data_IF_538422634115
#
_entry.id   IF_538422634115
#
_cell.length_a   1.000
_cell.length_b   1.000
_cell.length_c   1.000
_cell.angle_alpha   90.00
_cell.angle_beta   90.00
_cell.angle_gamma   90.00
#
_symmetry.space_group_name_H-M   'P 1'
#
loop_
_entity.id
_entity.type
_entity.pdbx_description
1 polymer ?
#
# COMPACT_ATOMS: atom_id res chain seq x y z
N UNK A 1 -6.61 -9.88 19.40
CA UNK A 1 -5.68 -10.36 18.97
C UNK A 1 -4.38 -8.95 19.14
N UNK A 2 -3.11 -8.86 19.51
CA UNK A 2 -2.48 -7.54 18.81
C UNK A 2 -2.09 -7.58 17.12
N UNK A 3 -2.10 -6.52 16.71
CA UNK A 3 -1.78 -6.37 15.58
C UNK A 3 -0.28 -6.67 15.31
N UNK A 4 -0.47 -7.63 13.61
CA UNK A 4 1.36 -7.87 13.69
C UNK A 4 2.48 -6.49 13.58
N UNK A 5 3.49 -6.65 14.10
CA UNK A 5 4.55 -5.58 13.75
C UNK A 5 5.24 -5.43 12.65
N UNK A 6 5.38 -4.26 11.73
CA UNK A 6 6.05 -4.07 10.57
C UNK A 6 7.10 -5.20 10.71
N UNK A 7 7.99 -5.28 11.60
CA UNK A 7 9.31 -6.02 11.32
C UNK A 7 8.83 -7.81 11.18
N UNK A 8 8.16 -7.89 12.34
CA UNK A 8 7.18 -9.36 12.06
C UNK A 8 6.63 -9.78 10.45
N UNK A 9 5.75 -8.25 10.11
CA UNK A 9 5.38 -8.70 8.90
C UNK A 9 5.99 -9.09 8.13
N UNK A 10 7.52 -8.08 7.54
CA UNK A 10 8.64 -8.39 7.34
C UNK A 10 9.46 -9.81 6.79
N UNK A 11 9.58 -10.06 8.28
CA UNK A 11 10.28 -11.97 8.52
C UNK A 11 9.23 -12.89 8.34
N UNK A 12 7.76 -12.98 8.24
CA UNK A 12 7.10 -13.38 7.68
C UNK A 12 6.99 -13.88 6.10
N UNK A 13 6.79 -12.62 5.18
CA UNK A 13 7.23 -12.37 4.10
C UNK A 13 8.29 -12.92 3.40
N UNK A 14 9.08 -12.60 4.09
CA UNK A 14 10.84 -12.92 3.69
C UNK A 14 10.81 -14.51 3.69
N UNK A 15 10.38 -14.99 4.66
CA UNK A 15 10.04 -16.94 4.95
C UNK A 15 9.17 -17.38 3.65
N UNK A 16 8.36 -16.67 3.57
CA UNK A 16 6.98 -17.13 2.25
C UNK A 16 7.88 -17.12 0.75
N UNK A 17 8.78 -16.21 0.81
CA UNK A 17 9.05 -15.71 -0.27
C UNK A 17 10.32 -16.52 -0.45
N UNK A 18 11.35 -17.10 0.31
CA UNK A 18 12.68 -17.70 0.40
C UNK A 18 13.42 -16.81 0.35
N UNK A 19 13.42 -15.39 0.75
CA UNK A 19 14.30 -14.37 0.28
C UNK A 19 15.53 -14.14 1.88
N UNK A 20 16.94 -14.32 1.03
CA UNK A 20 17.75 -13.54 2.28
C UNK A 20 17.52 -12.73 2.94
N UNK A 21 18.23 -12.58 4.20
CA UNK A 21 18.07 -11.47 5.15
C UNK A 21 18.60 -10.23 4.66
N UNK A 22 19.55 -10.55 3.58
CA UNK A 22 20.73 -9.20 3.11
C UNK A 22 19.77 -8.55 2.07
N UNK A 23 18.52 -9.27 1.58
CA UNK A 23 17.56 -8.51 0.72
C UNK A 23 17.09 -7.13 1.89
N UNK A 24 17.19 -5.62 1.13
CA UNK A 24 16.57 -4.74 1.81
C UNK A 24 14.90 -5.17 1.92
N UNK A 25 14.16 -4.31 2.96
CA UNK A 25 12.75 -4.50 2.88
C UNK A 25 12.18 -3.48 3.44
N UNK A 26 11.03 -2.84 3.10
CA UNK A 26 10.05 -1.39 3.75
C UNK A 26 8.91 -2.45 3.70
N UNK A 27 8.00 -1.85 4.96
CA UNK A 27 6.81 -2.58 4.68
C UNK A 27 6.11 -0.57 5.26
N UNK A 28 4.92 -1.17 5.29
CA UNK A 28 3.71 0.03 5.36
C UNK A 28 2.63 -0.67 6.07
N UNK A 29 1.93 0.20 6.39
CA UNK A 29 0.57 -0.42 6.86
C UNK A 29 -0.58 -0.26 6.09
N UNK A 30 -1.42 -1.15 5.56
CA UNK A 30 -2.36 -0.41 4.53
C UNK A 30 -4.06 -0.50 5.17
N UNK A 31 -5.20 0.47 4.90
CA UNK A 31 -6.21 0.48 5.76
C UNK A 31 -7.08 0.11 4.92
N UNK A 32 -8.12 -0.96 5.34
CA UNK A 32 -8.59 -1.82 4.21
C UNK A 32 -10.12 -0.77 4.33
N UNK A 33 -10.53 0.04 3.30
CA UNK A 33 -11.79 1.18 3.66
C UNK A 33 -12.87 0.26 3.06
N UNK A 34 -12.89 -0.89 2.92
CA UNK A 34 -14.29 -1.65 2.33
C UNK A 34 -14.59 -2.54 3.36
N UNK A 35 -13.36 -2.59 4.54
CA UNK A 35 -13.57 -3.59 5.75
C UNK A 35 -13.03 -2.97 6.61
N UNK A 36 -13.36 -1.53 7.68
CA UNK A 36 -12.78 -0.57 8.38
C UNK A 36 -11.91 -1.06 9.30
N UNK A 37 -12.33 -2.35 9.77
CA UNK A 37 -11.83 -3.35 10.98
C UNK A 37 -10.53 -4.05 10.24
N UNK A 38 -10.28 -4.06 9.14
CA UNK A 38 -9.27 -4.79 8.72
C UNK A 38 -8.15 -3.75 7.97
N UNK A 39 -6.53 -4.47 8.49
CA UNK A 39 -5.60 -4.00 7.90
C UNK A 39 -5.16 -4.89 7.32
N UNK A 40 -3.79 -4.89 6.40
CA UNK A 40 -2.72 -5.54 6.21
C UNK A 40 -1.40 -4.72 6.19
N UNK A 41 -0.12 -5.59 5.98
CA UNK A 41 1.18 -5.00 5.76
C UNK A 41 1.26 -4.86 3.97
N UNK A 42 1.60 -4.10 3.65
CA UNK A 42 2.35 -3.91 1.90
C UNK A 42 3.67 -3.67 2.68
N UNK A 43 4.64 -5.27 1.78
CA UNK A 43 5.42 -5.41 2.13
C UNK A 43 6.68 -5.13 0.75
N UNK A 44 7.88 -4.86 0.84
CA UNK A 44 8.58 -4.26 -0.49
C UNK A 44 9.69 -4.90 0.13
N UNK A 45 10.51 -5.63 -0.97
CA UNK A 45 11.72 -6.23 -1.01
C UNK A 45 12.39 -5.71 -2.49
N UNK A 46 13.46 -5.20 -1.92
CA UNK A 46 14.53 -4.01 -2.96
C UNK A 46 14.84 -3.29 -2.62
N UNK A 47 15.82 -2.50 -3.28
CA UNK A 47 16.37 -1.37 -2.57
C UNK A 47 15.38 -0.49 -3.30
N UNK A 48 15.08 0.90 -2.71
CA UNK A 48 13.81 2.02 -2.53
C UNK A 48 13.90 2.78 -4.40
N UNK A 49 14.77 2.02 -5.37
CA UNK A 49 14.78 2.21 -6.73
C UNK A 49 14.40 1.08 -7.59
N UNK A 50 14.60 -0.39 -7.08
CA UNK A 50 14.70 -1.39 -8.16
C UNK A 50 13.61 -2.56 -6.56
N UNK A 51 12.70 -1.77 -6.80
CA UNK A 51 11.62 -3.11 -5.75
C UNK A 51 11.74 -4.54 -6.68
N UNK A 52 12.16 -5.21 -6.37
CA UNK A 52 11.75 -6.86 -6.81
C UNK A 52 10.76 -7.83 -6.82
N UNK A 53 9.90 -7.87 -5.24
CA UNK A 53 9.06 -8.46 -4.91
C UNK A 53 8.19 -7.56 -3.58
N UNK A 54 7.02 -7.89 -4.08
CA UNK A 54 6.22 -7.16 -2.93
C UNK A 54 5.42 -8.22 -2.73
N UNK A 55 4.71 -8.15 -1.20
CA UNK A 55 3.74 -8.47 -0.91
C UNK A 55 2.53 -8.21 -0.17
N UNK A 56 1.69 -8.87 0.38
CA UNK A 56 0.62 -9.00 1.28
C UNK A 56 0.48 -9.07 2.24
N UNK A 57 0.42 -8.81 4.10
CA UNK A 57 0.56 -9.68 5.31
C UNK A 57 -0.34 -9.22 5.92
N UNK A 58 -1.56 -10.39 6.58
CA UNK A 58 -2.53 -10.07 7.04
C UNK A 58 -2.42 -9.42 8.25
N UNK A 59 -3.17 -7.69 9.05
CA UNK A 59 -2.79 -7.22 9.92
C UNK A 59 -2.97 -7.71 11.01
N UNK A 60 -4.03 -9.29 11.06
CA UNK A 60 -4.44 -10.08 11.90
C UNK A 60 -3.34 -11.00 12.36
N UNK A 61 -3.34 -11.61 11.50
CA UNK A 61 -2.49 -13.31 11.34
C UNK A 61 -1.42 -13.43 11.00
N UNK A 62 -1.31 -12.69 10.71
CA UNK A 62 0.54 -12.24 9.72
C UNK A 62 0.50 -13.20 8.60
N UNK A 63 -0.78 -13.93 8.11
CA UNK A 63 -0.47 -14.89 6.96
C UNK A 63 -0.30 -14.13 5.73
N UNK A 64 0.81 -14.44 4.82
CA UNK A 64 0.62 -13.89 3.53
C UNK A 64 -0.06 -14.04 2.39
N UNK A 65 -0.84 -12.96 2.20
CA UNK A 65 -2.30 -13.34 1.34
C UNK A 65 -2.18 -13.04 0.12
N UNK A 66 -1.26 -12.54 -0.86
CA UNK A 66 -0.91 -11.84 -1.84
C UNK A 66 0.46 -11.63 -1.99
N UNK A 67 0.99 -12.20 -3.36
CA UNK A 67 2.85 -11.55 -3.70
C UNK A 67 2.75 -11.29 -5.32
N UNK A 68 3.68 -10.66 -5.84
CA UNK A 68 4.32 -10.60 -6.95
C UNK A 68 5.65 -10.59 -6.88
N UNK A 69 6.17 -10.90 -8.00
CA UNK A 69 7.87 -10.62 -8.53
C UNK A 69 7.48 -9.12 -9.09
N UNK A 70 8.53 -8.50 -9.10
CA UNK A 70 8.41 -7.20 -9.46
C UNK A 70 9.95 -6.81 -10.69
N UNK A 71 9.61 -6.09 -11.80
CA UNK A 71 11.03 -5.80 -13.04
C UNK A 71 11.76 -5.69 -11.94
N UNK A 72 11.78 -4.62 -10.99
CA UNK A 72 12.92 -3.92 -10.57
C UNK A 72 13.33 -2.10 -11.16
N UNK A 73 12.53 -1.94 -11.68
CA UNK A 73 12.69 -0.60 -12.86
C UNK A 73 12.37 0.44 -12.10
N UNK A 74 11.45 0.34 -11.55
CA UNK A 74 10.52 1.36 -10.46
C UNK A 74 10.23 0.99 -8.62
N UNK A 75 10.41 2.11 -8.44
CA UNK A 75 9.61 1.88 -7.06
C UNK A 75 8.76 1.63 -6.79
N UNK A 76 7.68 0.65 -6.14
CA UNK A 76 6.79 0.44 -5.82
C UNK A 76 5.71 1.21 -5.59
N UNK A 77 6.25 1.83 -4.49
CA UNK A 77 5.31 3.47 -4.14
C UNK A 77 5.89 4.75 -4.84
N UNK A 78 5.66 4.90 -5.61
CA UNK A 78 6.28 6.11 -6.82
C UNK A 78 5.46 7.39 -5.88
N UNK A 79 4.74 7.33 -5.37
CA UNK A 79 4.25 8.62 -4.68
C UNK A 79 4.46 8.62 -3.51
N UNK A 80 5.24 9.14 -1.88
CA UNK A 80 5.31 9.27 -0.44
C UNK A 80 3.92 10.28 0.08
N UNK A 81 3.86 10.07 1.43
CA UNK A 81 3.00 11.04 2.14
C UNK A 81 2.95 12.79 1.70
N UNK A 82 4.30 13.02 1.75
CA UNK A 82 4.12 14.56 1.42
C UNK A 82 3.70 15.28 0.29
N UNK A 83 4.60 13.93 -1.27
CA UNK A 83 4.05 14.12 -2.16
C UNK A 83 2.32 13.89 -2.35
N UNK A 84 1.21 13.31 -1.44
CA UNK A 84 0.37 13.19 -1.87
C UNK A 84 -0.27 14.33 -1.28
N UNK A 85 0.05 14.83 0.18
CA UNK A 85 -0.37 16.22 0.24
C UNK A 85 -0.23 17.31 -0.47
N UNK A 86 1.05 17.06 -1.03
CA UNK A 86 1.19 18.22 -1.85
C UNK A 86 0.00 18.09 -3.44
N UNK A 87 0.08 17.03 -3.65
CA UNK A 87 -0.83 16.56 -5.14
C UNK A 87 -2.39 16.72 -4.53
N UNK A 88 -3.02 16.79 -3.23
CA UNK A 88 -4.03 17.21 -2.89
C UNK A 88 -4.45 18.73 -2.43
N UNK A 89 -3.16 19.65 -3.14
CA UNK A 89 -2.85 20.66 -2.62
C UNK A 89 -3.50 20.92 -1.17
N UNK A 90 -3.04 20.56 -0.01
CA UNK A 90 -3.30 20.30 1.10
C UNK A 90 -2.33 20.97 1.77
N UNK A 91 -1.80 21.82 2.22
CA UNK A 91 -0.83 22.63 3.37
C UNK A 91 -0.81 22.12 4.38
N UNK A 92 -2.03 20.99 4.87
CA UNK A 92 -2.33 20.62 6.46
C UNK A 92 -2.71 19.58 6.00
N UNK A 93 -2.62 17.94 7.09
CA UNK A 93 -3.90 17.52 6.80
C UNK A 93 -2.93 15.76 6.94
N UNK A 94 -3.37 14.76 7.05
CA UNK A 94 -2.98 13.39 7.17
C UNK A 94 -3.05 12.97 5.75
N UNK A 95 -1.97 12.08 5.38
CA UNK A 95 -1.81 10.80 4.30
C UNK A 95 -1.49 9.84 4.93
N UNK A 96 -2.70 8.25 4.48
CA UNK A 96 -2.55 7.05 5.23
C UNK A 96 -2.64 6.59 3.71
N UNK A 97 -1.91 5.18 3.74
CA UNK A 97 -2.22 3.94 2.40
C UNK A 97 -3.45 3.84 2.71
N UNK A 98 -4.59 3.63 1.48
CA UNK A 98 -5.61 2.49 1.81
C UNK A 98 -5.87 2.10 0.85
N UNK A 99 -6.67 0.64 0.26
CA UNK A 99 -7.02 0.51 -0.43
C UNK A 99 -8.52 -0.57 -0.35
N UNK A 100 -9.14 -0.10 -1.42
CA UNK A 100 -9.91 -1.56 -1.84
C UNK A 100 -10.19 -1.32 -3.14
N UNK A 101 -10.88 -2.88 -3.58
CA UNK A 101 -11.05 -2.67 -5.06
C UNK A 101 -12.20 -1.56 -5.63
N UNK A 102 -11.67 -0.71 -6.59
CA UNK A 102 -11.85 0.56 -7.02
C UNK A 102 -11.20 0.41 -8.89
N UNK A 103 -11.71 1.47 -9.05
CA UNK A 103 -11.38 2.16 -10.12
C UNK A 103 -9.55 2.83 -10.32
N UNK A 104 -9.01 2.81 -9.01
CA UNK A 104 -7.99 3.23 -8.66
C UNK A 104 -7.44 1.97 -8.92
N UNK A 105 -7.19 1.42 -8.15
CA UNK A 105 -7.15 -0.22 -8.10
C UNK A 105 -7.44 -1.20 -7.72
N UNK A 106 -7.36 -2.32 -8.37
CA UNK A 106 -8.00 -3.80 -8.37
C UNK A 106 -7.21 -4.60 -7.37
N UNK A 107 -5.85 -4.20 -7.20
CA UNK A 107 -4.91 -5.27 -6.67
C UNK A 107 -4.00 -4.40 -5.14
N UNK A 108 -4.19 -5.01 -3.83
CA UNK A 108 -3.81 -4.89 -3.17
C UNK A 108 -2.49 -5.01 -2.80
N UNK A 109 -1.76 -5.32 -4.04
CA UNK A 109 -0.46 -4.85 -4.23
C UNK A 109 -0.06 -2.83 -4.22
N UNK A 110 -1.12 -2.48 -4.94
CA UNK A 110 -1.01 -1.11 -5.39
C UNK A 110 -2.23 -0.52 -4.70
N UNK A 111 -1.55 0.06 -3.14
CA UNK A 111 -2.47 0.94 -2.05
C UNK A 111 -2.30 2.32 -3.13
N UNK A 112 -3.34 3.18 -2.37
CA UNK A 112 -2.96 4.59 -3.07
C UNK A 112 -3.34 5.86 -1.62
N UNK A 113 -2.91 6.81 -1.33
CA UNK A 113 -2.74 7.66 -0.65
C UNK A 113 -4.61 8.42 -0.06
N UNK A 114 -5.05 7.70 0.99
CA UNK A 114 -6.23 8.66 1.13
C UNK A 114 -5.84 9.94 2.01
N UNK A 115 -6.25 11.23 1.88
CA UNK A 115 -5.61 12.56 2.24
C UNK A 115 -6.55 12.90 2.77
N UNK A 116 -6.81 13.07 4.17
CA UNK A 116 -7.74 14.12 5.01
C UNK A 116 -7.23 15.40 5.37
N UNK A 117 -8.43 16.30 5.45
CA UNK A 117 -8.07 17.61 5.78
C UNK A 117 -9.66 17.80 6.55
N UNK A 118 -9.87 18.83 7.17
CA UNK A 118 -10.72 19.42 8.45
C UNK A 118 -12.21 18.90 7.22
N UNK A 119 -11.88 19.95 5.88
CA UNK A 119 -12.80 20.35 4.99
C UNK A 119 -12.92 19.08 3.91
N UNK A 120 -11.91 18.07 3.26
CA UNK A 120 -11.74 16.97 2.17
C UNK A 120 -11.85 16.43 2.41
N UNK A 121 -11.84 14.85 1.70
CA UNK A 121 -11.16 13.92 1.68
C UNK A 121 -11.12 13.43 0.36
N UNK A 122 -9.89 13.46 -0.37
CA UNK A 122 -9.10 13.38 -1.89
C UNK A 122 -8.20 11.81 -1.79
N UNK A 123 -8.28 11.08 -2.57
CA UNK A 123 -7.32 10.09 -3.34
C UNK A 123 -6.40 10.67 -4.08
N UNK A 124 -5.24 9.89 -3.84
CA UNK A 124 -4.03 10.03 -4.71
C UNK A 124 -3.55 8.72 -4.90
N UNK A 125 -3.20 7.91 -6.12
CA UNK A 125 -2.65 7.28 -6.45
C UNK A 125 -1.04 7.18 -6.96
N UNK A 126 -0.20 6.23 -7.46
CA UNK A 126 0.93 5.77 -7.35
C UNK A 126 1.24 6.69 -8.29
N UNK A 127 0.42 7.30 -9.49
CA UNK A 127 0.80 8.05 -10.69
C UNK A 127 0.99 9.35 -10.44
N UNK A 128 0.34 9.46 -8.83
CA UNK A 128 -0.35 11.13 -8.56
C UNK A 128 -1.08 11.68 -8.76
N UNK A 129 -2.26 11.22 -9.79
CA UNK A 129 -3.49 11.31 -10.06
C UNK A 129 -4.34 11.38 -8.82
N UNK A 130 -5.25 12.52 -8.88
CA UNK A 130 -5.93 13.00 -7.79
C UNK A 130 -7.44 12.81 -8.10
N UNK A 131 -8.27 11.89 -7.15
CA UNK A 131 -9.56 11.27 -7.42
C UNK A 131 -10.52 12.03 -6.19
N UNK A 132 -11.48 12.41 -6.18
CA UNK A 132 -12.30 12.52 -5.39
C UNK A 132 -13.30 11.95 -4.32
N UNK A 133 -13.36 11.02 -5.43
CA UNK A 133 -14.34 9.89 -5.37
C UNK A 133 -14.04 8.54 -5.17
N UNK A 134 -14.62 6.86 -4.88
CA UNK A 134 -13.89 5.86 -4.99
C UNK A 134 -14.95 4.88 -5.83
N UNK A 135 -14.83 5.15 -7.25
CA UNK A 135 -16.41 4.54 -8.18
C UNK A 135 -15.41 3.10 -7.63
N UNK A 136 -16.72 2.57 -8.11
CA UNK A 136 -16.34 0.85 -8.37
C UNK A 136 -15.94 0.38 -9.68
N UNK A 137 -14.76 -0.53 -9.16
CA UNK A 137 -14.37 -0.72 -10.42
C UNK A 137 -16.02 -1.61 -11.53
N UNK A 138 -16.03 -1.26 -13.01
CA UNK A 138 -17.20 -1.02 -13.85
C UNK A 138 -17.15 -2.82 -13.59
N UNK A 139 -18.47 -3.79 -13.81
CA UNK A 139 -18.57 -4.34 -14.72
C UNK A 139 -18.01 -5.14 -15.85
N UNK A 140 -16.60 -5.64 -15.30
CA UNK A 140 -15.46 -6.33 -16.44
C UNK A 140 -16.69 -6.84 -17.36
N UNK A 141 -16.06 -7.07 -18.60
CA UNK A 141 -16.78 -7.52 -20.05
C UNK A 141 -16.84 -9.07 -20.12
#
# INVERSE_FOLDING_TARGET
MAAISLDNAIERARLRLGLGSMIPAQAWRVQRIDYPDKTYCLIVFGDGHSAKHVATVDGESGEVTMSAEIEGTEPQLSVDADQALKKAGLKKGQAELVWRPCRISLSPLQPFWQVRSETQTVYVDQQGVVWKSLEPAGPGG
#
